data_IF_977379855462
#
_entry.id   IF_977379855462
#
_cell.length_a   1.000
_cell.length_b   1.000
_cell.length_c   1.000
_cell.angle_alpha   90.00
_cell.angle_beta   90.00
_cell.angle_gamma   90.00
#
_symmetry.space_group_name_H-M   'P 1'
#
loop_
_entity.id
_entity.type
_entity.pdbx_description
1 polymer ?
#
# COMPACT_ATOMS: atom_id res chain seq x y z
N UNK A 1 12.54 24.49 -0.77
CA UNK A 1 12.96 23.47 -1.42
C UNK A 1 11.79 22.38 -2.53
N UNK A 2 10.93 22.20 -1.64
CA UNK A 2 9.57 21.27 -2.26
C UNK A 2 8.97 21.93 -3.40
N UNK A 3 8.57 23.31 -3.56
CA UNK A 3 7.90 23.82 -4.51
C UNK A 3 8.84 24.09 -5.46
N UNK A 4 10.18 23.86 -5.78
CA UNK A 4 11.03 24.17 -6.87
C UNK A 4 11.26 22.60 -7.22
N UNK A 5 10.94 21.43 -6.56
CA UNK A 5 11.07 20.05 -7.10
C UNK A 5 9.54 19.68 -7.53
N UNK A 6 8.51 20.29 -6.66
CA UNK A 6 7.40 19.87 -7.60
C UNK A 6 6.82 20.70 -8.89
N UNK A 7 7.64 21.85 -8.98
CA UNK A 7 7.69 22.58 -10.40
C UNK A 7 8.80 21.42 -11.32
N UNK A 8 9.49 21.00 -11.07
CA UNK A 8 10.80 20.35 -11.77
C UNK A 8 10.31 18.98 -12.20
N UNK A 9 9.10 18.45 -11.06
CA UNK A 9 8.57 17.06 -11.91
C UNK A 9 7.18 17.06 -12.47
N UNK A 10 6.36 18.39 -12.51
CA UNK A 10 5.64 18.35 -12.83
C UNK A 10 5.87 19.11 -14.55
N UNK A 11 7.51 19.77 -14.77
CA UNK A 11 8.24 20.01 -16.70
C UNK A 11 8.09 18.85 -16.84
N UNK A 12 8.15 17.83 -16.30
CA UNK A 12 8.52 16.55 -17.16
C UNK A 12 7.76 15.78 -17.05
N UNK A 13 6.32 16.13 -17.11
CA UNK A 13 5.05 15.05 -17.45
C UNK A 13 4.61 14.98 -19.38
N UNK A 14 5.06 14.13 -19.58
CA UNK A 14 4.89 13.07 -20.81
C UNK A 14 3.02 13.21 -21.27
N UNK A 15 2.29 13.46 -20.79
CA UNK A 15 1.16 13.03 -20.36
C UNK A 15 -0.20 13.54 -19.28
N UNK A 16 -1.22 13.67 -20.07
CA UNK A 16 -2.42 13.83 -18.77
C UNK A 16 -2.24 12.79 -17.80
N UNK A 17 -1.99 11.44 -17.94
CA UNK A 17 -2.44 10.82 -17.32
C UNK A 17 -0.79 10.58 -16.20
N UNK A 18 0.09 10.86 -16.92
CA UNK A 18 1.33 11.50 -15.96
C UNK A 18 0.67 11.87 -14.41
N UNK A 19 1.73 11.04 -13.63
CA UNK A 19 1.91 11.87 -12.22
C UNK A 19 1.98 13.21 -11.89
N UNK A 20 1.11 14.04 -11.50
CA UNK A 20 0.75 15.51 -10.83
C UNK A 20 0.81 15.70 -9.30
N UNK A 21 1.97 16.32 -9.21
CA UNK A 21 2.66 16.74 -7.91
C UNK A 21 2.13 17.94 -7.57
N UNK A 22 1.93 18.07 -6.51
CA UNK A 22 1.00 19.10 -5.86
C UNK A 22 1.78 19.26 -3.97
N UNK A 23 1.33 20.26 -3.43
CA UNK A 23 1.49 20.41 -1.82
C UNK A 23 0.35 19.63 -0.95
N UNK A 24 1.36 19.52 -0.12
CA UNK A 24 1.03 18.38 0.85
C UNK A 24 1.13 18.78 1.96
N UNK A 25 0.82 18.13 3.11
CA UNK A 25 1.07 18.16 4.50
C UNK A 25 2.57 17.72 5.09
N UNK A 26 3.18 17.34 4.06
CA UNK A 26 4.32 16.48 4.06
C UNK A 26 5.45 17.39 3.29
N UNK A 27 5.30 18.89 2.54
CA UNK A 27 6.19 19.78 1.87
C UNK A 27 7.07 20.67 2.68
N UNK A 28 6.46 20.85 3.84
CA UNK A 28 7.97 21.21 4.89
C UNK A 28 9.20 20.37 5.14
N UNK A 29 8.59 18.77 5.24
CA UNK A 29 9.83 17.98 5.97
C UNK A 29 10.55 17.76 4.96
N UNK A 30 12.04 17.44 4.92
CA UNK A 30 13.06 17.12 4.19
C UNK A 30 12.76 15.83 3.84
N UNK A 31 13.57 14.99 2.94
CA UNK A 31 13.25 13.80 3.07
C UNK A 31 13.49 12.49 3.95
N UNK A 32 14.61 13.13 4.53
CA UNK A 32 15.42 12.00 6.14
C UNK A 32 14.22 12.14 7.14
N UNK A 33 13.53 13.22 7.39
CA UNK A 33 12.43 13.86 8.27
C UNK A 33 11.48 13.12 7.93
N UNK A 34 11.08 13.24 6.85
CA UNK A 34 10.22 12.19 6.03
C UNK A 34 10.21 10.45 6.39
N UNK A 35 11.19 10.30 5.66
CA UNK A 35 11.62 8.93 6.29
C UNK A 35 11.27 8.65 7.69
N UNK A 36 12.06 9.00 8.72
CA UNK A 36 12.25 8.88 9.95
C UNK A 36 10.69 8.93 10.42
N UNK A 37 9.97 9.94 10.39
CA UNK A 37 8.65 10.32 10.80
C UNK A 37 7.53 9.50 10.21
N UNK A 38 7.42 9.25 9.03
CA UNK A 38 6.44 8.28 8.36
C UNK A 38 6.38 6.83 7.89
N UNK A 39 7.62 6.84 7.89
CA UNK A 39 8.25 5.10 7.40
C UNK A 39 9.17 4.73 8.24
N UNK A 40 8.92 3.10 8.10
CA UNK A 40 9.61 1.77 8.94
C UNK A 40 10.79 1.70 7.90
N UNK A 41 11.87 2.05 7.81
CA UNK A 41 12.97 2.03 7.41
C UNK A 41 13.85 0.62 7.10
N UNK A 42 13.02 0.09 7.77
CA UNK A 42 13.57 -1.22 8.68
C UNK A 42 12.90 -2.36 7.68
N UNK A 43 11.47 -2.62 7.34
CA UNK A 43 10.63 -2.93 6.79
C UNK A 43 11.22 -4.01 5.42
N UNK A 44 12.15 -3.05 4.20
CA UNK A 44 12.69 -3.88 3.60
C UNK A 44 13.53 -5.06 4.00
N UNK A 45 14.65 -4.73 5.34
CA UNK A 45 15.43 -5.90 5.75
C UNK A 45 14.72 -7.07 6.10
N UNK A 46 13.57 -6.42 7.24
CA UNK A 46 12.69 -7.89 7.85
C UNK A 46 12.01 -8.20 6.94
N UNK A 47 11.77 -7.71 5.42
CA UNK A 47 11.19 -8.55 5.06
C UNK A 47 12.01 -9.48 3.95
N UNK A 48 13.18 -8.97 3.75
CA UNK A 48 14.01 -9.71 3.04
C UNK A 48 14.74 -11.26 4.02
N UNK A 49 14.92 -10.99 5.39
CA UNK A 49 15.03 -11.84 6.31
C UNK A 49 13.74 -12.64 6.43
N UNK A 50 12.72 -12.81 6.52
CA UNK A 50 11.35 -12.95 6.87
C UNK A 50 12.00 -14.22 5.35
N UNK A 51 11.90 -13.65 4.06
CA UNK A 51 11.73 -14.50 2.57
C UNK A 51 12.57 -15.81 3.18
N UNK A 52 13.92 -15.68 3.68
CA UNK A 52 15.01 -16.93 3.91
C UNK A 52 14.21 -17.93 5.20
N UNK A 53 13.41 -17.25 5.80
CA UNK A 53 13.19 -18.24 6.82
C UNK A 53 12.53 -19.52 7.05
N UNK A 54 12.70 -20.13 8.13
CA UNK A 54 12.70 -22.11 7.94
C UNK A 54 11.01 -22.12 7.20
N UNK A 55 10.10 -21.43 7.49
CA UNK A 55 8.85 -21.61 7.66
C UNK A 55 8.75 -21.85 6.11
N UNK A 56 9.29 -20.92 5.34
CA UNK A 56 9.47 -20.49 3.76
C UNK A 56 10.16 -22.22 2.73
N UNK A 57 10.65 -22.99 3.62
CA UNK A 57 11.49 -23.64 3.42
C UNK A 57 10.89 -24.81 2.65
N UNK A 58 9.44 -24.97 3.38
CA UNK A 58 8.12 -26.17 2.56
C UNK A 58 8.03 -25.18 1.47
N UNK A 59 8.17 -26.44 0.45
CA UNK A 59 7.74 -25.99 -0.68
C UNK A 59 6.09 -26.09 -0.99
N UNK A 60 5.38 -24.99 -0.50
CA UNK A 60 4.06 -25.49 -0.92
C UNK A 60 3.91 -25.66 -2.45
N UNK A 61 3.46 -26.87 -2.34
CA UNK A 61 2.74 -27.02 -4.11
C UNK A 61 2.21 -25.66 -4.33
N UNK A 62 2.75 -24.66 -4.85
CA UNK A 62 1.53 -23.73 -6.12
C UNK A 62 0.83 -24.14 -6.28
N UNK A 63 -0.96 -24.31 -5.65
CA UNK A 63 -2.27 -24.35 -6.25
C UNK A 63 -1.90 -24.00 -7.28
N UNK A 64 -1.19 -24.23 -8.61
CA UNK A 64 -1.08 -23.77 -9.83
C UNK A 64 -2.69 -22.93 -9.90
N UNK A 65 -2.44 -21.85 -9.72
CA UNK A 65 -4.20 -20.88 -10.33
C UNK A 65 -4.65 -21.52 -11.72
N UNK A 66 -5.29 -21.97 -11.31
CA UNK A 66 -5.95 -22.64 -12.39
C UNK A 66 -6.17 -21.42 -13.81
N UNK A 67 -5.64 -21.39 -14.95
CA UNK A 67 -6.01 -20.45 -15.91
C UNK A 67 -6.70 -19.29 -15.50
N UNK A 68 -6.56 -18.07 -15.26
CA UNK A 68 -6.49 -16.97 -16.04
C UNK A 68 -7.65 -16.18 -16.90
N UNK A 69 -8.36 -17.57 -17.61
CA UNK A 69 -9.78 -17.01 -18.04
C UNK A 69 -10.95 -16.22 -17.09
N UNK A 70 -11.74 -14.68 -17.62
CA UNK A 70 -12.22 -14.24 -16.92
C UNK A 70 -11.82 -13.07 -16.14
N UNK A 71 -10.07 -12.42 -16.02
CA UNK A 71 -9.69 -11.55 -15.38
C UNK A 71 -10.07 -10.85 -16.24
N UNK A 72 -10.62 -9.28 -15.46
CA UNK A 72 -10.97 -8.18 -16.48
C UNK A 72 -10.09 -7.63 -16.75
N UNK A 73 -10.14 -6.95 -17.92
CA UNK A 73 -8.36 -5.83 -18.02
C UNK A 73 -8.47 -4.76 -17.29
N UNK A 74 -9.40 -4.15 -16.59
CA UNK A 74 -9.12 -3.59 -15.10
C UNK A 74 -10.33 -3.80 -14.47
N UNK A 75 -9.63 -3.41 -13.31
CA UNK A 75 -10.69 -4.08 -11.72
C UNK A 75 -10.56 -2.69 -10.88
N UNK A 76 -11.05 -2.12 -10.44
CA UNK A 76 -10.95 -1.44 -9.08
C UNK A 76 -11.85 -1.93 -8.04
N UNK A 77 -11.30 -2.31 -6.95
CA UNK A 77 -12.75 -2.92 -6.18
C UNK A 77 -13.17 -1.90 -5.36
N UNK A 78 -12.48 -0.82 -5.55
CA UNK A 78 -13.45 0.22 -4.83
C UNK A 78 -15.17 0.78 -5.18
N UNK A 79 -14.92 0.42 -6.22
CA UNK A 79 -16.20 0.28 -7.16
C UNK A 79 -17.42 -0.59 -6.47
N UNK A 80 -16.89 -1.66 -5.54
CA UNK A 80 -17.46 -2.70 -5.04
C UNK A 80 -17.86 -2.72 -3.46
N UNK A 81 -17.58 -1.82 -3.76
CA UNK A 81 -17.82 -1.53 -1.97
C UNK A 81 -16.81 -2.17 -0.56
N UNK A 82 -15.95 -2.76 -1.18
CA UNK A 82 -15.09 -3.81 -0.18
C UNK A 82 -14.14 -3.01 -0.26
N UNK A 83 -13.45 -2.14 0.02
CA UNK A 83 -12.43 -1.37 -0.12
C UNK A 83 -12.83 -0.27 1.08
N UNK A 84 -12.02 -0.05 2.47
CA UNK A 84 -12.19 0.64 3.36
C UNK A 84 -11.71 2.50 2.59
N UNK A 85 -12.70 3.39 3.81
CA UNK A 85 -11.99 4.57 3.23
C UNK A 85 -10.46 5.34 3.58
N UNK A 86 -9.91 6.21 2.80
CA UNK A 86 -8.34 6.26 2.93
C UNK A 86 -8.35 6.47 4.60
N UNK A 87 -7.04 5.71 5.35
CA UNK A 87 -6.54 6.49 6.77
C UNK A 87 -5.25 6.80 6.88
N UNK A 88 -5.14 7.15 8.21
CA UNK A 88 -3.54 7.85 8.15
C UNK A 88 -2.67 7.17 9.15
N UNK A 89 -1.66 6.40 9.24
CA UNK A 89 -1.28 6.14 10.43
C UNK A 89 -0.14 7.03 10.83
N UNK A 90 -0.52 8.28 10.82
CA UNK A 90 0.29 9.42 11.34
C UNK A 90 1.85 8.94 11.70
N UNK A 91 2.61 9.01 12.60
CA UNK A 91 3.93 8.83 12.61
C UNK A 91 4.30 7.44 13.37
N UNK A 92 3.83 6.59 13.44
CA UNK A 92 4.37 5.05 13.95
C UNK A 92 4.57 4.05 13.08
N UNK A 93 4.58 4.35 11.91
CA UNK A 93 5.25 3.40 10.92
C UNK A 93 4.41 2.13 10.61
N UNK A 94 3.41 2.08 10.70
CA UNK A 94 2.32 1.22 11.27
C UNK A 94 1.87 0.70 10.07
N UNK A 95 2.57 0.80 8.75
CA UNK A 95 2.03 0.66 7.33
C UNK A 95 1.64 -0.76 6.86
N UNK A 96 2.63 -1.82 7.83
CA UNK A 96 2.44 -2.99 7.64
C UNK A 96 0.95 -3.44 8.16
N UNK A 97 0.84 -2.79 9.71
CA UNK A 97 -0.56 -3.46 9.96
C UNK A 97 -1.63 -2.90 8.95
N UNK A 98 -1.67 -1.88 8.65
CA UNK A 98 -2.54 -0.82 7.88
C UNK A 98 -2.98 -1.94 6.67
N UNK A 99 -1.48 -2.10 6.04
CA UNK A 99 -1.50 -3.28 4.72
C UNK A 99 -2.28 -4.66 5.12
N UNK A 100 -1.72 -5.34 6.01
CA UNK A 100 -2.59 -6.71 6.53
C UNK A 100 -4.12 -6.11 7.20
N UNK A 101 -4.73 -5.01 7.87
CA UNK A 101 -5.90 -4.87 7.84
C UNK A 101 -6.81 -4.97 6.69
N UNK A 102 -6.59 -3.68 6.27
CA UNK A 102 -7.51 -3.52 4.86
C UNK A 102 -7.19 -5.04 3.90
N UNK A 103 -6.54 -5.99 4.03
CA UNK A 103 -6.40 -7.16 3.20
C UNK A 103 -7.39 -7.62 3.76
N UNK A 104 -7.51 -8.43 4.81
CA UNK A 104 -8.63 -8.81 5.96
C UNK A 104 -9.96 -8.52 5.92
N UNK A 105 -9.73 -6.91 5.97
CA UNK A 105 -11.60 -6.16 5.87
C UNK A 105 -11.87 -6.88 4.57
N UNK A 106 -11.28 -6.28 3.08
CA UNK A 106 -11.44 -6.62 1.83
C UNK A 106 -12.02 -7.89 1.70
N UNK A 107 -11.24 -9.25 2.13
CA UNK A 107 -11.48 -10.50 1.75
C UNK A 107 -12.93 -10.73 3.22
N UNK A 108 -12.74 -10.10 3.89
CA UNK A 108 -14.45 -10.34 4.77
C UNK A 108 -15.53 -9.86 4.04
N UNK A 109 -15.31 -8.68 3.56
CA UNK A 109 -16.62 -7.74 2.35
C UNK A 109 -16.89 -9.05 1.24
N UNK A 110 -15.39 -9.19 0.59
CA UNK A 110 -15.94 -10.71 -0.24
C UNK A 110 -16.59 -11.63 -0.06
N UNK A 111 -16.27 -12.12 1.46
CA UNK A 111 -16.37 -13.92 1.63
C UNK A 111 -18.47 -13.14 1.81
N UNK A 112 -18.88 -11.87 2.98
CA UNK A 112 -19.84 -11.91 3.79
C UNK A 112 -20.94 -11.19 3.24
N UNK A 113 -19.97 -10.07 1.95
CA UNK A 113 -21.27 -9.05 1.47
C UNK A 113 -21.10 -7.92 2.16
N UNK A 114 -20.23 -7.62 3.53
CA UNK A 114 -20.29 -6.29 4.76
C UNK A 114 -18.91 -6.18 4.31
N UNK A 115 -18.76 -4.59 4.31
CA UNK A 115 -17.61 -4.53 4.28
C UNK A 115 -17.42 -4.07 6.17
N UNK A 116 -16.50 -4.25 6.98
CA UNK A 116 -16.05 -3.92 8.26
C UNK A 116 -15.17 -3.36 8.75
N UNK A 117 -15.34 -2.05 9.21
CA UNK A 117 -13.35 -1.45 9.90
C UNK A 117 -13.27 -2.50 11.04
N UNK A 118 -11.68 -2.88 11.09
CA UNK A 118 -11.54 -3.98 11.79
C UNK A 118 -10.34 -2.62 12.62
N UNK A 119 -9.49 -2.71 13.87
CA UNK A 119 -8.58 -2.10 14.81
C UNK A 119 -7.38 -2.08 14.06
N UNK A 120 -6.66 -1.74 13.76
CA UNK A 120 -5.03 -1.52 13.33
C UNK A 120 -4.22 -1.75 14.74
N UNK A 121 -4.52 -1.39 15.51
CA UNK A 121 -3.63 -1.00 17.03
C UNK A 121 -3.91 -2.49 17.86
N UNK A 122 -5.15 -3.41 17.47
CA UNK A 122 -5.41 -4.91 18.46
C UNK A 122 -3.93 -5.74 18.19
#
# INVERSE_FOLDING_TARGET
RSLRQIEGLNSQRLSQESAYYGLTQFSDLSEEEFLDLTLRRELSRLGEQHKNDVHHRRKHHSHRIKRLAGIPVKLDWRTKGIVTGVRSQGSCGACWAYSTVECIESMIAIKNGTLRSLSVQE
#
